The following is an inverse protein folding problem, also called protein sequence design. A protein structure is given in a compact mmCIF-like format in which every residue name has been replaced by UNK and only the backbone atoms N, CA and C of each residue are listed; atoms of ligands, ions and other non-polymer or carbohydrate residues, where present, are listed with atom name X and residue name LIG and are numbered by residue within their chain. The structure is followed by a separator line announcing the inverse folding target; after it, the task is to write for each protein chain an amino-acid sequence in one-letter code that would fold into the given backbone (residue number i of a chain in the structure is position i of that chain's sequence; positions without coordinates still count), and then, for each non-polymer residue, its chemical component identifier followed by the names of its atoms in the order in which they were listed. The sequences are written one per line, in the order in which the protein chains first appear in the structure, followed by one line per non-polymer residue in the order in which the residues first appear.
data_IF_168668261731
#
_entry.id   IF_168668261731
#
_cell.length_a   1.000
_cell.length_b   1.000
_cell.length_c   1.000
_cell.angle_alpha   90.00
_cell.angle_beta   90.00
_cell.angle_gamma   90.00
#
_symmetry.space_group_name_H-M   'P 1'
#
loop_
_entity.id
_entity.type
_entity.pdbx_description
1 polymer ?
#
# COMPACT_ATOMS: atom_id res chain seq x y z
N UNK A 1 -31.26 -2.18 9.77
CA UNK A 1 -29.83 -0.95 9.36
C UNK A 1 -29.37 -0.58 10.02
N UNK A 2 -27.56 -1.13 9.97
CA UNK A 2 -26.88 -1.23 10.76
C UNK A 2 -25.32 -1.23 10.40
N UNK A 3 -25.01 -0.25 9.23
CA UNK A 3 -23.85 -0.24 8.89
C UNK A 3 -23.80 1.63 9.20
N UNK A 4 -23.60 1.90 10.46
CA UNK A 4 -23.94 3.33 10.70
C UNK A 4 -22.20 3.66 11.20
N UNK A 5 -21.81 3.56 9.75
CA UNK A 5 -20.38 3.82 9.57
C UNK A 5 -19.86 4.48 10.68
N UNK A 6 -19.28 3.30 11.39
CA UNK A 6 -17.73 3.28 12.01
C UNK A 6 -16.20 3.89 11.50
N UNK A 7 -17.09 4.74 10.38
CA UNK A 7 -15.75 5.67 9.66
C UNK A 7 -14.61 5.96 10.48
N UNK A 8 -13.67 5.97 10.49
CA UNK A 8 -12.08 6.79 10.83
C UNK A 8 -11.47 7.25 12.17
N UNK A 9 -11.11 5.50 12.73
CA UNK A 9 -10.98 5.14 13.36
C UNK A 9 -9.80 5.47 12.91
N UNK A 10 -8.79 6.08 11.91
CA UNK A 10 -7.41 6.39 11.31
C UNK A 10 -5.91 6.83 12.26
N UNK A 11 -5.01 6.57 12.01
CA UNK A 11 -3.82 7.02 12.27
C UNK A 11 -3.81 8.42 12.49
N UNK A 12 -4.46 9.10 13.46
CA UNK A 12 -4.56 10.86 13.58
C UNK A 12 -4.62 11.21 15.02
N UNK A 13 -4.30 12.45 14.82
CA UNK A 13 -3.62 12.92 16.25
C UNK A 13 -4.83 13.26 17.10
N UNK A 14 -6.16 13.26 16.90
CA UNK A 14 -7.39 13.88 17.48
C UNK A 14 -7.63 12.10 18.17
N UNK A 15 -7.29 10.60 17.34
CA UNK A 15 -7.51 9.59 18.02
C UNK A 15 -6.64 9.10 18.97
N UNK A 16 -5.30 8.90 18.46
CA UNK A 16 -4.24 8.72 19.37
C UNK A 16 -4.37 9.20 20.68
N UNK A 17 -4.49 10.77 21.06
CA UNK A 17 -4.52 11.76 22.06
C UNK A 17 -5.68 10.98 23.11
N UNK A 18 -7.28 10.70 22.48
CA UNK A 18 -8.50 9.90 23.13
C UNK A 18 -7.63 8.43 23.69
N UNK A 19 -7.18 7.67 23.02
CA UNK A 19 -6.71 6.38 23.39
C UNK A 19 -5.30 6.93 24.34
N UNK A 20 -4.15 7.22 24.39
CA UNK A 20 -3.42 7.99 25.36
C UNK A 20 -3.42 8.29 26.40
N UNK A 21 -4.51 9.56 26.41
CA UNK A 21 -4.81 10.12 27.65
C UNK A 21 -5.91 9.79 28.22
N UNK A 22 -6.70 7.99 27.97
CA UNK A 22 -7.67 7.09 28.53
C UNK A 22 -6.29 6.35 28.93
N UNK A 23 -5.48 5.76 28.45
CA UNK A 23 -4.98 4.71 29.02
C UNK A 23 -3.36 5.71 30.20
N UNK A 24 -3.27 6.96 30.06
CA UNK A 24 -2.44 7.23 30.86
C UNK A 24 -3.65 7.50 32.65
N UNK A 25 -4.54 8.40 32.12
CA UNK A 25 -5.50 8.67 33.33
C UNK A 25 -5.82 7.45 34.07
N UNK A 26 -6.46 6.09 33.53
CA UNK A 26 -6.94 5.01 34.07
C UNK A 26 -5.31 4.10 34.99
N UNK A 27 -3.95 4.73 34.06
CA UNK A 27 -3.30 4.19 35.13
C UNK A 27 -3.10 4.41 36.19
N UNK A 28 -3.02 6.13 36.02
CA UNK A 28 -3.12 6.76 36.87
C UNK A 28 -3.94 6.48 38.37
N UNK A 29 -5.42 6.58 38.19
CA UNK A 29 -6.28 6.37 39.06
C UNK A 29 -6.46 4.45 39.80
N UNK A 30 -5.70 3.79 39.14
CA UNK A 30 -5.05 2.04 39.40
C UNK A 30 -3.97 2.18 40.49
N UNK A 31 -3.31 2.98 39.79
CA UNK A 31 -2.05 2.88 41.17
C UNK A 31 -2.48 3.86 42.42
N UNK A 32 -2.98 4.82 42.50
CA UNK A 32 -3.64 5.45 43.86
C UNK A 32 -4.95 4.68 44.54
N UNK A 33 -5.43 3.45 43.88
CA UNK A 33 -6.09 2.50 44.05
C UNK A 33 -5.79 1.16 45.08
N UNK A 34 -4.17 0.97 44.04
CA UNK A 34 -3.58 -0.21 44.54
C UNK A 34 -2.88 0.76 45.82
N UNK A 35 -2.66 2.11 45.81
CA UNK A 35 -2.22 2.40 46.80
C UNK A 35 -3.42 2.75 48.48
N UNK A 36 -3.84 2.25 48.07
CA UNK A 36 -4.89 2.02 49.22
C UNK A 36 -5.89 3.35 49.20
N UNK A 37 -5.63 3.70 48.23
CA UNK A 37 -6.80 5.45 48.36
C UNK A 37 -7.96 4.72 47.47
N UNK A 38 -9.44 5.61 48.16
CA UNK A 38 -10.49 5.41 47.66
C UNK A 38 -11.05 4.80 46.21
N UNK A 39 -11.17 3.68 46.16
CA UNK A 39 -12.08 2.92 44.64
C UNK A 39 -12.96 3.91 44.27
N UNK A 40 -13.87 4.31 44.73
CA UNK A 40 -15.75 5.20 44.05
C UNK A 40 -14.64 6.70 43.91
N UNK A 41 -13.63 7.13 44.68
CA UNK A 41 -13.18 8.32 44.42
C UNK A 41 -12.51 8.70 42.92
N UNK A 42 -11.29 7.57 42.91
CA UNK A 42 -10.42 7.59 41.80
C UNK A 42 -11.21 7.06 40.49
N UNK A 43 -12.09 6.45 40.83
CA UNK A 43 -13.61 5.95 39.64
C UNK A 43 -14.06 6.96 39.38
N UNK A 44 -14.41 8.00 39.86
CA UNK A 44 -15.31 9.25 40.01
C UNK A 44 -14.46 9.77 38.77
N UNK A 45 -13.41 10.37 39.77
CA UNK A 45 -12.40 10.79 38.72
C UNK A 45 -11.87 10.78 37.49
N UNK A 46 -11.27 9.29 37.00
CA UNK A 46 -10.90 8.66 35.85
C UNK A 46 -12.23 8.98 35.14
N UNK A 47 -13.70 8.76 35.66
CA UNK A 47 -14.89 8.60 34.97
C UNK A 47 -15.21 10.34 34.09
N UNK A 48 -15.10 11.52 35.30
CA UNK A 48 -14.79 13.04 34.72
C UNK A 48 -14.17 13.29 33.85
N UNK A 49 -12.46 12.47 34.48
CA UNK A 49 -11.55 13.22 33.20
C UNK A 49 -11.82 12.35 31.84
N UNK A 50 -12.18 10.77 31.67
CA UNK A 50 -12.76 10.54 30.40
C UNK A 50 -13.50 11.65 29.80
N UNK A 51 -14.42 11.87 30.17
CA UNK A 51 -15.15 12.96 29.21
C UNK A 51 -15.03 13.75 29.20
N UNK A 52 -13.84 14.98 29.75
CA UNK A 52 -13.06 15.87 29.39
C UNK A 52 -12.41 15.75 28.32
N UNK A 53 -11.40 14.44 28.47
CA UNK A 53 -10.39 13.85 26.95
C UNK A 53 -11.62 13.64 25.93
N UNK A 54 -12.61 13.11 25.84
CA UNK A 54 -13.45 12.89 24.92
C UNK A 54 -13.80 14.26 24.01
N UNK A 55 -14.39 14.90 24.90
CA UNK A 55 -14.54 16.91 24.40
C UNK A 55 -13.60 17.60 23.79
N UNK A 56 -12.08 17.35 24.68
CA UNK A 56 -11.13 17.71 23.55
C UNK A 56 -10.49 16.94 22.36
N UNK A 57 -10.78 15.14 22.31
CA UNK A 57 -10.24 14.57 21.41
C UNK A 57 -11.45 15.18 19.55
N UNK A 58 -12.55 15.30 20.36
CA UNK A 58 -13.96 16.05 19.38
C UNK A 58 -13.60 17.34 18.91
N UNK A 59 -13.27 17.91 19.90
CA UNK A 59 -12.83 19.43 19.73
C UNK A 59 -11.84 19.24 18.40
N UNK A 60 -10.48 18.66 18.49
CA UNK A 60 -9.23 18.17 17.79
C UNK A 60 -9.86 17.96 16.32
N UNK A 61 -10.41 16.93 15.69
CA UNK A 61 -11.60 16.62 15.23
C UNK A 61 -12.01 17.90 14.25
N UNK A 62 -12.62 18.50 14.61
CA UNK A 62 -13.39 20.09 14.49
C UNK A 62 -11.91 20.78 13.43
N UNK A 63 -11.00 20.97 14.87
CA UNK A 63 -9.83 21.96 14.60
C UNK A 63 -8.87 21.29 13.08
N UNK A 64 -9.53 20.14 12.89
CA UNK A 64 -9.07 19.39 11.49
C UNK A 64 -7.84 18.73 11.58
N UNK A 65 -7.66 18.20 12.99
CA UNK A 65 -6.71 17.26 13.40
C UNK A 65 -6.68 15.82 13.42
N UNK A 66 -7.96 15.34 12.86
CA UNK A 66 -8.50 14.22 12.58
C UNK A 66 -8.30 14.22 11.24
N UNK A 67 -8.99 13.28 9.97
CA UNK A 67 -8.56 12.66 8.49
C UNK A 67 -9.84 13.45 7.81
N UNK A 68 -9.18 14.00 7.23
CA UNK A 68 -9.76 14.86 6.15
C UNK A 68 -10.48 15.12 5.06
N UNK A 69 -10.22 13.38 4.76
CA UNK A 69 -10.70 12.74 3.41
C UNK A 69 -11.18 11.51 3.76
N UNK A 70 -12.04 11.15 3.33
CA UNK A 70 -12.05 9.46 3.33
C UNK A 70 -11.04 8.61 2.81
N UNK A 71 -11.05 7.19 2.84
CA UNK A 71 -10.09 6.16 2.80
C UNK A 71 -9.90 6.16 1.16
N UNK A 72 -9.54 5.69 0.35
CA UNK A 72 -9.57 4.83 -0.48
C UNK A 72 -10.15 3.78 -0.26
N UNK A 73 -11.10 3.23 -0.86
CA UNK A 73 -11.85 2.20 -0.89
C UNK A 73 -11.10 1.37 -1.47
N UNK A 74 -10.36 0.01 -0.93
CA UNK A 74 -9.83 -0.88 -1.77
C UNK A 74 -10.80 -1.07 -2.66
N UNK A 75 -9.94 -1.73 -3.73
CA UNK A 75 -10.33 -1.74 -5.25
C UNK A 75 -10.96 -3.54 -5.53
N UNK A 76 -12.44 -3.48 -5.85
CA UNK A 76 -13.19 -4.81 -5.13
C UNK A 76 -12.28 -5.95 -6.60
N UNK A 77 -12.66 -6.70 -5.96
CA UNK A 77 -12.04 -8.28 -6.92
C UNK A 77 -12.27 -8.06 -8.38
N UNK A 78 -13.38 -7.60 -8.49
CA UNK A 78 -13.55 -7.62 -10.13
C UNK A 78 -12.78 -6.66 -11.28
N UNK A 79 -12.08 -5.27 -10.24
CA UNK A 79 -11.45 -4.34 -10.76
C UNK A 79 -9.84 -4.98 -10.86
N UNK A 80 -9.63 -5.49 -9.52
CA UNK A 80 -8.16 -6.56 -9.47
C UNK A 80 -7.89 -7.15 -11.18
N UNK A 81 -8.87 -7.66 -10.86
CA UNK A 81 -9.15 -8.84 -12.12
C UNK A 81 -8.41 -8.04 -13.52
N UNK A 82 -9.72 -7.07 -13.71
CA UNK A 82 -9.49 -6.15 -14.73
C UNK A 82 -8.36 -5.72 -14.79
N UNK A 83 -7.40 -5.69 -13.67
CA UNK A 83 -5.97 -4.91 -13.74
C UNK A 83 -5.09 -6.31 -14.58
N UNK A 84 -5.13 -7.64 -13.96
CA UNK A 84 -3.96 -8.51 -14.23
C UNK A 84 -4.22 -8.48 -15.03
N UNK A 85 -5.46 -9.05 -16.07
CA UNK A 85 -5.75 -9.42 -17.47
C UNK A 85 -4.70 -8.51 -18.48
N UNK A 86 -4.50 -7.42 -18.67
CA UNK A 86 -3.84 -6.27 -19.46
C UNK A 86 -2.61 -6.79 -18.88
N UNK A 87 -1.79 -6.59 -17.80
CA UNK A 87 -0.79 -6.73 -17.29
C UNK A 87 0.19 -8.20 -17.70
N UNK A 88 -0.64 -9.16 -17.65
CA UNK A 88 -0.12 -10.97 -17.97
C UNK A 88 0.18 -10.75 -19.38
N UNK A 89 -1.29 -10.15 -20.29
CA UNK A 89 -0.70 -10.28 -21.82
C UNK A 89 0.59 -9.31 -22.20
N UNK A 90 1.36 -8.40 -20.86
CA UNK A 90 2.32 -7.59 -21.79
C UNK A 90 3.39 -8.54 -21.19
N UNK A 91 3.58 -8.80 -19.57
CA UNK A 91 4.86 -10.69 -19.35
C UNK A 91 4.40 -11.56 -20.44
N UNK A 92 3.64 -11.94 -20.86
CA UNK A 92 3.28 -13.41 -22.23
C UNK A 92 3.93 -12.37 -23.00
N UNK A 93 3.84 -11.28 -23.63
CA UNK A 93 4.57 -10.99 -24.88
C UNK A 93 6.10 -10.69 -24.77
N UNK A 94 6.64 -9.84 -23.44
CA UNK A 94 8.13 -10.10 -22.83
C UNK A 94 8.46 -11.46 -22.96
N UNK A 95 8.35 -12.52 -22.35
CA UNK A 95 8.57 -13.76 -22.41
C UNK A 95 8.51 -14.26 -24.17
N UNK A 96 7.93 -14.25 -25.13
CA UNK A 96 7.91 -14.34 -26.27
C UNK A 96 8.86 -13.61 -27.31
N UNK A 97 9.31 -12.80 -26.78
CA UNK A 97 10.50 -11.55 -27.28
C UNK A 97 11.39 -12.13 -26.82
N UNK A 98 11.75 -12.43 -25.12
CA UNK A 98 13.06 -13.36 -24.88
C UNK A 98 13.51 -14.49 -25.31
N UNK A 99 12.38 -15.50 -25.84
CA UNK A 99 12.71 -16.60 -26.49
C UNK A 99 12.75 -16.33 -28.10
N UNK A 100 11.95 -15.69 -28.38
CA UNK A 100 12.86 -15.31 -29.86
C UNK A 100 13.98 -14.54 -30.18
N UNK A 101 14.43 -13.94 -29.24
CA UNK A 101 15.92 -12.96 -29.29
C UNK A 101 16.67 -14.03 -28.51
N UNK A 102 16.19 -15.33 -27.80
CA UNK A 102 17.91 -16.40 -27.29
C UNK A 102 17.37 -17.59 -28.86
N UNK A 103 16.51 -17.38 -29.38
CA UNK A 103 16.45 -18.68 -30.77
C UNK A 103 17.46 -17.84 -32.03
N UNK A 104 17.58 -16.08 -32.20
CA UNK A 104 18.60 -15.48 -32.34
C UNK A 104 19.91 -15.57 -32.44
N UNK A 105 19.74 -15.95 -31.37
CA UNK A 105 21.66 -15.89 -30.60
C UNK A 105 22.09 -16.97 -30.64
N UNK A 106 20.97 -18.56 -30.59
CA UNK A 106 21.57 -19.59 -31.26
C UNK A 106 21.48 -19.98 -32.28
N UNK A 107 21.05 -19.46 -33.35
CA UNK A 107 20.66 -20.08 -34.28
C UNK A 107 21.60 -19.32 -36.07
N UNK A 108 22.41 -18.45 -35.01
CA UNK A 108 23.34 -18.06 -35.95
C UNK A 108 25.00 -18.68 -36.40
N UNK A 109 24.89 -20.07 -36.52
CA UNK A 109 25.69 -20.97 -36.36
C UNK A 109 25.84 -21.46 -37.87
N UNK A 110 25.43 -22.23 -38.92
CA UNK A 110 25.59 -22.50 -40.21
C UNK A 110 26.22 -21.33 -41.25
N UNK A 111 27.61 -21.84 -41.81
CA UNK A 111 28.03 -20.81 -43.08
C UNK A 111 27.58 -21.00 -44.34
N UNK A 112 27.18 -20.41 -44.91
CA UNK A 112 26.97 -20.31 -46.46
C UNK A 112 28.20 -19.93 -47.11
N UNK A 113 28.85 -21.26 -47.43
CA UNK A 113 29.89 -21.30 -48.39
C UNK A 113 29.42 -20.99 -49.65
N UNK A 114 29.65 -19.68 -50.61
CA UNK A 114 29.97 -19.73 -52.39
C UNK A 114 31.69 -19.25 -52.64
N UNK A 115 32.23 -20.12 -52.64
CA UNK A 115 33.49 -19.83 -53.10
C UNK A 115 33.45 -19.40 -54.98
N UNK A 116 34.87 -18.46 -54.91
CA UNK A 116 34.30 -17.21 -55.95
C UNK A 116 35.76 -16.77 -56.40
N UNK A 117 36.47 -18.20 -57.19
CA UNK A 117 37.29 -18.29 -57.73
C UNK A 117 37.45 -18.68 -59.17
N UNK A 118 38.09 -18.79 -60.34
CA UNK A 118 38.85 -17.41 -60.87
C UNK A 118 38.07 -17.42 -62.85
N UNK A 119 38.56 -16.39 -63.72
CA UNK A 119 39.88 -15.68 -63.32
C UNK A 119 39.62 -14.63 -64.77
N UNK A 120 39.65 -13.28 -63.99
CA UNK A 120 39.79 -12.04 -65.00
C UNK A 120 40.88 -12.14 -66.35
N UNK A 121 40.12 -12.12 -67.65
CA UNK A 121 40.45 -11.73 -68.50
C UNK A 121 39.62 -10.81 -70.41
N UNK A 122 40.35 -10.42 -70.51
CA UNK A 122 39.58 -8.64 -71.42
C UNK A 122 40.39 -9.34 -73.07
N UNK A 123 39.33 -9.33 -73.86
CA UNK A 123 40.16 -8.64 -75.11
C UNK A 123 39.11 -8.55 -76.32
N UNK A 124 39.28 -7.03 -76.51
CA UNK A 124 38.90 -6.77 -77.92
C UNK A 124 37.92 -6.88 -78.76
N UNK A 125 36.94 -6.47 -79.41
CA UNK A 125 36.59 -5.91 -80.88
C UNK A 125 36.83 -6.94 -81.74
N UNK A 126 35.55 -7.40 -82.21
CA UNK A 126 35.07 -7.08 -83.91
C UNK A 126 33.60 -6.53 -83.78
#
# INVERSE_FOLDING_TARGET
MADEHHDDHGNTLSAWFLTLSWIVLWSVAAVFIVLGSSLITWTAIALVGSIVCAVIAGGMKKAGLGRKTPRPVPMTREEWERLQTPAEKVVEKAEKVVEKAAEAVTGSGEGKETGKDDAPVAATSK
#
